data_IF_720994834708
#
_entry.id   IF_720994834708
#
_cell.length_a   1.000
_cell.length_b   1.000
_cell.length_c   1.000
_cell.angle_alpha   90.00
_cell.angle_beta   90.00
_cell.angle_gamma   90.00
#
_symmetry.space_group_name_H-M   'P 1'
#
loop_
_entity.id
_entity.type
_entity.pdbx_description
1 polymer ?
#
# COMPACT_ATOMS: atom_id res chain seq x y z
N UNK A 1 23.22 48.59 14.01
CA UNK A 1 23.50 47.12 13.30
C UNK A 1 22.71 46.73 12.60
N UNK A 2 22.83 47.98 11.16
CA UNK A 2 21.26 46.82 10.42
C UNK A 2 21.88 45.43 9.92
N UNK A 3 21.14 44.34 10.42
CA UNK A 3 20.85 43.18 10.03
C UNK A 3 20.15 43.23 8.21
N UNK A 4 21.55 43.27 7.42
CA UNK A 4 21.28 43.44 5.95
C UNK A 4 20.24 41.93 5.49
N UNK A 5 19.10 42.31 5.20
CA UNK A 5 18.39 41.38 4.35
C UNK A 5 19.21 40.88 2.91
N UNK A 6 19.93 40.01 3.32
CA UNK A 6 20.90 39.44 1.96
C UNK A 6 19.84 38.25 1.47
N UNK A 7 19.12 38.76 0.46
CA UNK A 7 18.54 37.52 -0.43
C UNK A 7 19.00 36.62 -0.85
N UNK A 8 18.29 35.42 0.17
CA UNK A 8 18.37 34.05 -0.13
C UNK A 8 17.80 33.91 -0.92
N UNK A 9 18.54 34.06 -2.58
CA UNK A 9 17.96 33.53 -3.41
C UNK A 9 18.37 31.86 -3.29
N UNK A 10 17.01 30.74 -3.00
CA UNK A 10 17.23 29.42 -3.13
C UNK A 10 18.14 28.52 -4.39
N UNK A 11 19.56 28.42 -3.73
CA UNK A 11 19.87 27.67 -4.73
C UNK A 11 19.48 26.15 -5.30
N UNK A 12 19.00 25.97 -6.41
CA UNK A 12 18.69 25.29 -7.33
C UNK A 12 18.34 24.17 -6.97
N UNK A 13 17.53 23.76 -6.03
CA UNK A 13 16.74 22.76 -5.50
C UNK A 13 15.06 22.59 -5.59
N UNK A 14 14.65 21.83 -6.54
CA UNK A 14 12.86 21.67 -6.54
C UNK A 14 12.19 22.07 -4.85
N UNK A 15 12.60 22.49 -4.21
CA UNK A 15 11.51 22.93 -2.86
C UNK A 15 12.55 23.49 -1.83
N UNK A 16 12.53 24.53 -1.32
CA UNK A 16 12.75 25.27 -0.21
C UNK A 16 12.64 24.52 1.22
N UNK A 17 13.35 24.58 1.96
CA UNK A 17 13.08 23.32 3.65
C UNK A 17 11.41 23.51 3.59
N UNK A 18 10.86 24.78 4.10
CA UNK A 18 9.13 24.72 4.68
C UNK A 18 8.77 24.23 3.64
N UNK A 19 9.06 24.24 1.71
CA UNK A 19 7.51 23.83 1.26
C UNK A 19 8.29 22.09 1.36
N UNK A 20 9.01 21.47 1.14
CA UNK A 20 9.56 19.79 1.32
C UNK A 20 8.92 19.94 2.87
N UNK A 21 9.04 20.31 3.75
CA UNK A 21 8.52 19.76 5.32
C UNK A 21 7.33 20.20 5.39
N UNK A 22 6.28 20.86 4.60
CA UNK A 22 5.01 20.74 4.55
C UNK A 22 4.69 19.42 3.46
N UNK A 23 5.36 18.99 2.21
CA UNK A 23 5.36 18.25 1.43
C UNK A 23 5.26 16.88 2.28
N UNK A 24 6.27 16.86 3.13
CA UNK A 24 6.03 15.31 3.42
C UNK A 24 5.51 15.24 4.97
N UNK A 25 4.50 16.49 5.58
CA UNK A 25 3.84 16.34 6.84
C UNK A 25 2.53 15.78 6.23
N UNK A 26 2.33 16.25 4.49
CA UNK A 26 1.45 16.08 4.29
C UNK A 26 1.11 14.59 3.53
N UNK A 27 1.63 14.12 3.36
CA UNK A 27 2.12 12.60 2.97
C UNK A 27 1.89 11.42 3.78
N UNK A 28 2.44 11.79 5.17
CA UNK A 28 2.44 11.15 6.42
C UNK A 28 0.62 10.81 6.72
N UNK A 29 0.43 12.48 6.59
CA UNK A 29 -0.92 12.38 7.29
C UNK A 29 -2.14 11.50 6.43
N UNK A 30 -1.50 11.84 4.92
CA UNK A 30 -2.17 10.69 3.90
C UNK A 30 -2.31 9.56 4.16
N UNK A 31 -1.53 8.93 4.50
CA UNK A 31 -0.84 7.62 5.40
C UNK A 31 -1.48 7.42 6.38
N UNK A 32 -1.37 8.16 7.31
CA UNK A 32 -2.75 7.84 8.55
C UNK A 32 -3.87 7.91 8.42
N UNK A 33 -3.83 8.46 7.35
CA UNK A 33 -5.96 9.12 7.14
C UNK A 33 -6.31 7.09 5.99
N UNK A 34 -5.25 7.04 5.48
CA UNK A 34 -5.54 5.52 5.04
C UNK A 34 -5.65 4.77 6.01
N UNK A 35 -5.05 4.48 6.87
CA UNK A 35 -5.02 3.29 8.04
C UNK A 35 -6.04 3.95 8.92
N UNK A 36 -6.28 4.97 9.80
CA UNK A 36 -7.17 5.42 10.25
C UNK A 36 -8.92 5.19 9.22
N UNK A 37 -9.24 5.29 8.24
CA UNK A 37 -10.32 4.89 7.78
C UNK A 37 -10.54 3.18 7.58
N UNK A 38 -9.59 2.42 7.41
CA UNK A 38 -9.38 1.01 7.24
C UNK A 38 -10.07 0.24 8.82
N UNK A 39 -9.21 1.25 10.18
CA UNK A 39 -9.64 1.04 11.50
C UNK A 39 -10.86 1.23 11.74
N UNK A 40 -11.35 1.83 11.28
CA UNK A 40 -12.91 2.96 11.32
C UNK A 40 -13.95 1.94 10.96
N UNK A 41 -13.48 1.47 9.73
CA UNK A 41 -14.44 0.87 8.90
C UNK A 41 -14.62 -0.81 9.02
N UNK A 42 -13.08 -1.65 9.95
CA UNK A 42 -13.15 -2.70 10.02
C UNK A 42 -14.64 -3.38 11.26
N UNK A 43 -15.21 -4.16 10.63
CA UNK A 43 -15.74 -5.25 11.90
C UNK A 43 -15.08 -6.41 12.50
N UNK A 44 -13.79 -6.20 11.55
CA UNK A 44 -12.78 -7.78 12.20
C UNK A 44 -12.53 -7.32 13.25
N UNK A 45 -12.49 -8.08 14.36
CA UNK A 45 -11.33 -7.31 15.62
C UNK A 45 -9.78 -7.81 15.27
N UNK A 46 -9.73 -8.94 14.24
CA UNK A 46 -7.97 -8.39 14.04
C UNK A 46 -7.54 -7.27 13.21
N UNK A 47 -8.94 -6.74 12.80
CA UNK A 47 -7.92 -5.17 12.30
C UNK A 47 -8.52 -4.13 13.28
N UNK A 48 -9.63 -4.23 13.71
CA UNK A 48 -10.37 -3.34 14.38
C UNK A 48 -9.74 -3.51 16.00
N UNK A 49 -9.04 -4.26 16.36
CA UNK A 49 -8.55 -4.46 17.75
C UNK A 49 -6.69 -4.70 18.14
N UNK A 50 -6.78 -5.80 16.99
CA UNK A 50 -5.27 -6.42 17.02
C UNK A 50 -4.58 -5.24 16.21
N UNK A 51 -5.20 -4.41 15.05
CA UNK A 51 -4.73 -3.70 13.86
C UNK A 51 -3.17 -4.38 13.24
N UNK A 52 -3.50 -5.62 12.92
CA UNK A 52 -2.87 -6.67 11.90
C UNK A 52 -3.26 -6.23 10.26
N UNK A 53 -2.70 -5.06 10.39
CA UNK A 53 -3.10 -4.41 8.75
C UNK A 53 -1.67 -3.21 8.54
N UNK A 54 -1.58 -3.35 7.12
CA UNK A 54 -0.37 -1.89 6.82
C UNK A 54 -1.11 -1.20 5.60
N UNK A 55 -0.72 0.09 5.71
CA UNK A 55 -1.48 1.02 4.64
C UNK A 55 0.14 1.67 4.49
N UNK A 56 0.30 2.02 2.79
CA UNK A 56 1.55 2.32 2.16
C UNK A 56 1.54 3.47 1.24
N UNK A 57 2.07 4.36 0.78
CA UNK A 57 1.75 4.96 -0.28
C UNK A 57 3.60 4.90 -1.07
N UNK A 58 3.01 4.55 -2.47
CA UNK A 58 4.27 3.89 -3.16
C UNK A 58 4.39 4.94 -4.31
N UNK A 59 5.19 5.31 -4.86
CA UNK A 59 5.73 6.28 -5.82
C UNK A 59 5.14 5.35 -7.72
N UNK A 60 5.76 5.56 -8.50
CA UNK A 60 5.12 4.98 -9.64
C UNK A 60 6.12 3.94 -10.15
N UNK A 61 6.97 3.71 -9.33
CA UNK A 61 7.85 2.56 -9.54
C UNK A 61 7.35 1.67 -8.56
N UNK A 62 6.86 1.76 -7.44
CA UNK A 62 6.81 0.94 -6.24
C UNK A 62 7.90 1.07 -5.40
N UNK A 63 8.33 2.20 -5.11
CA UNK A 63 8.95 2.79 -4.27
C UNK A 63 8.60 3.15 -3.08
N UNK A 64 8.64 2.71 -1.89
CA UNK A 64 8.07 3.35 -0.38
C UNK A 64 8.16 4.83 -0.70
N UNK A 65 7.17 5.36 -0.27
CA UNK A 65 7.42 7.22 0.25
C UNK A 65 6.84 7.64 0.95
N UNK A 66 5.86 6.87 1.76
CA UNK A 66 5.14 7.16 3.28
C UNK A 66 4.08 5.58 3.81
N UNK A 67 4.20 5.53 4.36
CA UNK A 67 3.21 4.74 5.48
C UNK A 67 3.35 5.06 6.60
N UNK A 68 1.65 4.90 7.57
CA UNK A 68 1.40 5.06 8.80
C UNK A 68 2.15 4.43 9.69
N UNK A 69 2.67 5.46 10.76
CA UNK A 69 3.60 4.59 11.89
C UNK A 69 3.06 4.01 12.66
N UNK A 70 1.81 3.03 12.70
CA UNK A 70 0.99 1.91 13.06
C UNK A 70 0.79 0.83 12.39
N UNK A 71 1.34 1.22 10.75
CA UNK A 71 1.44 -0.10 10.02
C UNK A 71 2.24 -0.95 10.62
N UNK A 72 1.76 -2.27 10.65
CA UNK A 72 2.97 -3.38 11.13
C UNK A 72 4.08 -3.39 10.33
N UNK A 73 5.55 -3.87 11.02
CA UNK A 73 6.50 -3.43 9.92
C UNK A 73 6.98 -4.76 8.77
N UNK A 74 5.96 -6.04 8.95
CA UNK A 74 6.42 -6.75 8.16
C UNK A 74 5.46 -6.48 6.42
N UNK A 75 4.74 -6.02 6.97
CA UNK A 75 3.60 -5.16 5.59
C UNK A 75 4.18 -4.25 5.10
N UNK A 76 5.39 -3.02 5.68
CA UNK A 76 6.13 -2.04 4.73
C UNK A 76 6.94 -2.44 4.20
N UNK A 77 7.61 -3.98 4.53
CA UNK A 77 8.59 -4.75 3.77
C UNK A 77 8.46 -4.94 2.13
N UNK A 78 7.12 -5.81 2.41
CA UNK A 78 6.67 -6.66 1.35
C UNK A 78 6.03 -5.45 0.24
N UNK A 79 5.18 -4.78 0.57
CA UNK A 79 4.62 -3.78 -0.17
C UNK A 79 5.00 -2.80 -1.33
N UNK A 80 6.19 -2.63 -1.19
CA UNK A 80 6.94 -2.04 -1.90
C UNK A 80 7.09 -3.39 -2.91
N UNK A 81 7.86 -4.12 -2.87
CA UNK A 81 8.38 -5.41 -3.63
C UNK A 81 6.42 -6.04 -4.44
N UNK A 82 6.06 -6.43 -3.62
CA UNK A 82 4.74 -6.27 -4.03
C UNK A 82 4.31 -5.33 -5.36
N UNK A 83 4.27 -4.49 -4.46
CA UNK A 83 3.68 -3.07 -5.92
C UNK A 83 4.87 -3.11 -7.34
N UNK A 84 5.94 -3.84 -7.05
CA UNK A 84 7.11 -3.89 -8.18
C UNK A 84 6.48 -4.98 -9.01
N UNK A 85 6.79 -5.91 -8.33
CA UNK A 85 5.33 -7.26 -8.89
C UNK A 85 4.47 -6.90 -10.02
N UNK A 86 3.35 -6.10 -9.21
CA UNK A 86 2.16 -5.31 -10.02
C UNK A 86 2.53 -4.84 -11.71
N UNK A 87 3.88 -3.96 -10.95
CA UNK A 87 4.21 -2.98 -12.14
C UNK A 87 4.50 -4.16 -13.17
N UNK A 88 5.27 -5.29 -13.18
CA UNK A 88 5.97 -5.90 -13.80
C UNK A 88 4.85 -6.83 -14.80
N UNK A 89 3.96 -7.61 -13.87
CA UNK A 89 2.19 -8.25 -14.05
C UNK A 89 1.34 -7.20 -15.46
N UNK A 90 1.50 -5.88 -15.00
CA UNK A 90 0.23 -4.97 -15.36
C UNK A 90 0.90 -3.71 -15.80
N UNK A 91 1.90 -3.92 -16.45
CA UNK A 91 2.70 -2.49 -16.98
C UNK A 91 1.73 -0.85 -17.11
N UNK A 92 1.95 -0.31 -15.95
CA UNK A 92 1.41 1.24 -16.14
C UNK A 92 0.81 1.70 -16.95
N UNK A 93 1.26 1.87 -17.98
CA UNK A 93 0.84 2.44 -19.53
C UNK A 93 -0.76 1.57 -19.53
N UNK A 94 -0.77 0.42 -19.18
CA UNK A 94 -2.39 -0.84 -19.39
C UNK A 94 -3.38 -0.19 -18.38
N UNK A 95 -2.90 0.38 -17.65
CA UNK A 95 -3.91 0.80 -15.80
C UNK A 95 -4.71 1.99 -16.73
N UNK A 96 -6.06 1.88 -15.57
CA UNK A 96 -6.89 2.66 -16.17
C UNK A 96 -7.48 3.25 -14.31
N UNK A 97 -8.11 4.82 -14.72
CA UNK A 97 -8.42 5.03 -13.08
C UNK A 97 -9.93 4.44 -13.10
N UNK A 98 -9.66 3.82 -11.78
CA UNK A 98 -10.99 3.20 -10.94
C UNK A 98 -10.09 1.77 -11.28
N UNK A 99 -9.10 1.24 -12.13
CA UNK A 99 -8.59 -0.21 -11.79
C UNK A 99 -8.30 -0.29 -9.96
N UNK A 100 -8.75 -1.69 -9.45
CA UNK A 100 -8.11 -2.72 -8.36
C UNK A 100 -7.96 -3.57 -8.42
N UNK A 101 -6.19 -3.84 -8.11
CA UNK A 101 -6.29 -5.32 -8.14
C UNK A 101 -5.43 -5.64 -6.73
N UNK A 102 -5.69 -7.13 -6.42
CA UNK A 102 -5.33 -8.07 -5.58
C UNK A 102 -4.59 -9.12 -5.72
N UNK A 103 -4.47 -9.53 -4.12
CA UNK A 103 -3.51 -11.27 -4.26
C UNK A 103 -3.35 -11.70 -3.12
N UNK A 104 -3.33 -12.94 -2.61
CA UNK A 104 -2.99 -13.30 -1.45
C UNK A 104 -1.81 -14.55 -1.51
N UNK A 105 -1.48 -14.46 -2.75
CA UNK A 105 0.04 -15.45 -3.41
C UNK A 105 1.07 -14.90 -1.99
N UNK A 106 1.01 -16.32 -1.21
CA UNK A 106 2.30 -16.45 -0.27
C UNK A 106 3.29 -16.14 -0.53
N UNK A 107 3.80 -16.11 -1.74
CA UNK A 107 5.22 -15.96 -2.09
C UNK A 107 5.46 -14.71 -3.07
N UNK A 108 4.52 -14.03 -2.66
CA UNK A 108 4.27 -12.57 -3.49
C UNK A 108 3.76 -11.05 -1.80
N UNK A 109 3.07 -11.88 -1.48
CA UNK A 109 2.60 -11.11 -0.34
C UNK A 109 3.39 -11.36 0.99
N UNK A 110 2.48 -11.78 2.39
CA UNK A 110 3.29 -11.44 3.72
C UNK A 110 3.27 -12.69 4.08
N UNK A 111 3.63 -14.23 2.85
CA UNK A 111 3.79 -15.44 3.38
C UNK A 111 2.91 -16.19 3.90
N UNK A 112 1.58 -15.88 4.03
CA UNK A 112 0.36 -17.33 3.64
C UNK A 112 -0.83 -16.13 3.56
N UNK A 113 -2.06 -17.90 3.05
CA UNK A 113 -3.08 -16.99 2.87
C UNK A 113 -4.17 -16.20 2.94
N UNK A 114 -4.09 -15.60 4.29
CA UNK A 114 -4.84 -15.07 5.26
C UNK A 114 -4.48 -13.68 5.32
N UNK A 115 -3.24 -12.81 4.51
CA UNK A 115 -2.64 -11.90 4.40
C UNK A 115 -3.19 -11.22 2.60
N UNK A 116 -3.93 -10.54 2.53
CA UNK A 116 -5.02 -10.24 1.62
C UNK A 116 -4.30 -8.70 1.02
N UNK A 117 -3.53 -8.00 -0.08
CA UNK A 117 -2.98 -7.02 -0.17
C UNK A 117 -4.67 -6.57 -1.44
N UNK A 118 -4.78 -5.55 -1.39
CA UNK A 118 -5.29 -4.44 -2.38
C UNK A 118 -4.68 -3.52 -2.76
N UNK A 119 -4.31 -3.27 -3.87
CA UNK A 119 -3.22 -2.02 -4.73
C UNK A 119 -4.56 -1.26 -5.79
N UNK A 120 -4.23 0.31 -5.38
CA UNK A 120 -4.90 1.09 -6.19
C UNK A 120 -4.29 1.97 -6.57
N UNK A 121 -4.10 2.01 -8.54
CA UNK A 121 -3.36 2.95 -8.70
C UNK A 121 -4.09 4.76 -8.83
N UNK A 122 -2.60 5.43 -8.17
CA UNK A 122 -3.61 7.12 -8.31
C UNK A 122 -3.04 7.32 -9.67
N UNK A 123 -4.24 8.41 -10.34
CA UNK A 123 -3.21 8.84 -11.35
C UNK A 123 -3.36 10.23 -11.08
N UNK A 124 -3.05 11.37 -12.30
CA UNK A 124 -2.88 12.41 -12.60
C UNK A 124 -2.95 12.40 -13.60
N UNK A 125 -4.76 12.93 -14.43
CA UNK A 125 -5.34 12.90 -15.65
C UNK A 125 -4.69 11.04 -16.01
N UNK A 126 -3.74 11.00 -17.22
CA UNK A 126 -4.12 9.69 -17.74
C UNK A 126 -2.74 8.57 -17.53
N UNK A 127 -2.11 9.58 -16.63
CA UNK A 127 -0.55 8.92 -16.28
C UNK A 127 -0.72 8.72 -14.44
N UNK A 128 -0.44 6.77 -14.02
CA UNK A 128 -0.19 7.02 -13.23
C UNK A 128 0.84 7.40 -11.96
N UNK A 129 0.48 8.19 -11.21
CA UNK A 129 1.63 8.96 -10.64
C UNK A 129 2.12 8.35 -8.67
N UNK A 130 1.55 7.94 -8.50
CA UNK A 130 1.59 6.91 -7.13
C UNK A 130 0.38 5.51 -7.10
N UNK A 131 1.21 4.59 -6.10
CA UNK A 131 -0.12 3.72 -5.82
C UNK A 131 -0.57 3.95 -4.39
N UNK A 132 -1.69 3.40 -3.73
CA UNK A 132 -1.89 2.96 -2.71
C UNK A 132 -2.16 1.48 -2.50
N UNK A 133 -1.29 0.85 -1.23
CA UNK A 133 -1.21 -0.43 -1.11
C UNK A 133 -1.64 -0.71 0.22
N UNK A 134 -2.82 -1.67 0.34
CA UNK A 134 -3.02 -2.25 1.88
C UNK A 134 -3.39 -3.76 2.03
N UNK A 135 -2.37 -4.37 2.96
CA UNK A 135 -2.08 -5.51 3.39
C UNK A 135 -3.05 -5.53 4.63
N UNK A 136 -3.79 -6.94 4.74
CA UNK A 136 -4.54 -7.36 6.04
C UNK A 136 -4.76 -8.45 6.25
N UNK A 137 -4.07 -8.82 7.21
CA UNK A 137 -4.76 -9.99 8.03
C UNK A 137 -6.39 -10.50 8.07
N UNK A 138 -6.52 -11.57 7.35
CA UNK A 138 -8.34 -11.72 7.46
C UNK A 138 -8.25 -12.83 9.13
N UNK A 139 -9.61 -12.90 9.74
CA UNK A 139 -9.26 -14.72 10.42
C UNK A 139 -9.49 -15.97 9.91
N UNK A 140 -10.06 -16.06 8.43
CA UNK A 140 -10.09 -16.78 8.32
C UNK A 140 -9.92 -17.09 6.21
N UNK A 141 -9.17 -17.90 5.32
CA UNK A 141 -9.01 -17.66 4.01
C UNK A 141 -10.18 -18.92 3.52
N UNK A 142 -10.86 -19.83 4.63
CA UNK A 142 -11.72 -21.11 4.34
C UNK A 142 -10.79 -22.13 4.10
N UNK A 143 -9.75 -22.07 4.80
CA UNK A 143 -8.50 -23.86 4.92
C UNK A 143 -9.24 -24.40 6.30
N UNK A 144 -8.55 -25.38 6.09
CA UNK A 144 -8.45 -26.25 6.95
C UNK A 144 -8.06 -25.27 8.44
N UNK A 145 -8.63 -25.73 9.20
CA UNK A 145 -9.18 -25.05 10.70
C UNK A 145 -8.20 -25.55 11.53
N UNK A 146 -7.46 -26.95 11.31
CA UNK A 146 -5.60 -27.02 12.21
C UNK A 146 -4.94 -26.97 11.08
N UNK A 147 -4.35 -25.71 10.88
CA UNK A 147 -3.41 -25.38 10.08
C UNK A 147 -1.89 -26.35 10.50
N UNK A 148 -1.87 -26.74 11.46
CA UNK A 148 -0.25 -27.89 12.05
C UNK A 148 -0.37 -29.06 11.15
N UNK A 149 -2.14 -29.59 10.72
CA UNK A 149 -2.48 -30.89 9.91
C UNK A 149 -2.07 -30.23 8.78
N UNK A 150 -2.19 -29.51 8.15
CA UNK A 150 -1.99 -28.89 6.40
C UNK A 150 -0.72 -29.71 6.23
N UNK A 151 -0.86 -30.04 4.60
CA UNK A 151 0.22 -30.23 4.09
C UNK A 151 0.62 -30.22 2.66
N UNK A 152 -0.33 -29.43 2.26
CA UNK A 152 -0.34 -28.50 1.36
C UNK A 152 -1.50 -27.71 1.09
N UNK A 153 -0.53 -26.60 0.35
CA UNK A 153 -1.24 -24.82 0.00
C UNK A 153 -2.82 -25.43 -0.60
N UNK A 154 -3.37 -26.41 -0.79
CA UNK A 154 -4.52 -26.78 -1.15
C UNK A 154 -5.80 -27.14 -0.26
N UNK A 155 -5.14 -27.10 0.83
CA UNK A 155 -5.73 -27.25 2.32
C UNK A 155 -6.18 -25.38 2.82
N UNK A 156 -4.94 -24.81 2.43
CA UNK A 156 -4.80 -23.58 3.17
C UNK A 156 -6.17 -22.66 2.96
N UNK A 157 -6.92 -23.04 2.11
CA UNK A 157 -8.13 -21.90 1.60
C UNK A 157 -8.04 -21.29 0.39
N UNK A 158 -8.47 -20.38 -0.28
CA UNK A 158 -8.97 -19.61 -1.05
C UNK A 158 -7.91 -18.87 -1.71
N UNK A 159 -6.88 -19.18 -2.43
CA UNK A 159 -6.14 -18.90 -3.11
C UNK A 159 -6.09 -17.73 -4.35
N UNK A 160 -5.62 -16.62 -4.76
CA UNK A 160 -5.60 -15.84 -5.75
C UNK A 160 -4.39 -15.51 -6.19
N UNK A 161 -3.77 -15.34 -7.24
CA UNK A 161 -2.73 -14.91 -8.12
C UNK A 161 -2.94 -13.25 -8.06
N UNK A 162 -1.92 -12.57 -8.64
CA UNK A 162 -1.96 -11.49 -8.72
C UNK A 162 -2.73 -10.83 -9.91
N UNK A 163 -4.43 -10.46 -9.48
CA UNK A 163 -5.46 -10.21 -10.38
C UNK A 163 -5.85 -8.78 -10.01
N UNK A 164 -6.64 -8.37 -10.97
CA UNK A 164 -7.46 -7.35 -10.90
C UNK A 164 -8.74 -7.68 -10.56
N UNK A 165 -9.17 -7.07 -8.72
CA UNK A 165 -10.42 -7.27 -8.09
C UNK A 165 -11.40 -6.30 -8.78
N UNK A 166 -11.07 -4.91 -9.28
CA UNK A 166 -12.12 -4.71 -10.42
C UNK A 166 -11.00 -3.63 -11.30
N UNK A 167 -12.14 -4.13 -12.76
CA UNK A 167 -12.01 -3.51 -13.45
C UNK A 167 -12.68 -2.06 -14.47
N UNK A 168 -12.07 -0.92 -14.29
CA UNK A 168 -12.70 0.13 -14.49
C UNK A 168 -13.81 0.29 -15.60
N UNK A 169 -13.24 -0.32 -16.21
CA UNK A 169 -14.65 -0.87 -17.37
C UNK A 169 -16.36 -1.65 -17.16
N UNK A 170 -16.50 -1.92 -15.88
CA UNK A 170 -17.49 -2.79 -15.50
C UNK A 170 -18.31 -2.82 -14.43
#
# INVERSE_FOLDING_TARGET
MTVNTTDRTPAGGLFDPVSLEVMWSRLINIADEMWTTVLRTAVSTIIGAAQDFGCELLDERGNSLAHSYRSMPVFNLIMPELTRKLIEAYPIETMQPGDVYTTNDPWLCAGHLDDIAVITPIFRGKRVVAFANTVAHTSSIGGALDGVAVRDLHEEGLFFPLLKLYDASQ
#
